data_IF_774346522568
#
_entry.id   IF_774346522568
#
_cell.length_a   1.000
_cell.length_b   1.000
_cell.length_c   1.000
_cell.angle_alpha   90.00
_cell.angle_beta   90.00
_cell.angle_gamma   90.00
#
_symmetry.space_group_name_H-M   'P 1'
#
loop_
_entity.id
_entity.type
_entity.pdbx_description
1 polymer ?
#
# COMPACT_ATOMS: atom_id res chain seq x y z
N UNK A 1 7.96 24.65 19.59
CA UNK A 1 6.47 23.68 19.61
C UNK A 1 5.77 24.06 18.40
N UNK A 2 5.56 23.39 18.10
CA UNK A 2 4.26 23.43 16.83
C UNK A 2 3.00 24.10 17.61
N UNK A 3 2.83 25.66 17.50
CA UNK A 3 1.93 26.35 17.49
C UNK A 3 0.24 25.44 17.36
N UNK A 4 -0.40 25.23 18.29
CA UNK A 4 -2.12 24.49 18.14
C UNK A 4 -1.64 23.15 18.58
N UNK A 5 -0.88 22.43 19.31
CA UNK A 5 -0.69 21.01 19.64
C UNK A 5 -0.45 20.97 21.35
N UNK A 6 -0.45 22.29 21.65
CA UNK A 6 -0.49 22.05 23.12
C UNK A 6 -2.00 21.84 23.88
N UNK A 7 -2.81 22.01 23.31
CA UNK A 7 -4.65 21.43 23.60
C UNK A 7 -4.58 19.71 23.98
N UNK A 8 -3.03 18.83 23.01
CA UNK A 8 -4.00 17.75 22.61
C UNK A 8 -2.48 16.78 23.48
N UNK A 9 -2.70 15.87 24.66
CA UNK A 9 -2.84 15.11 25.43
C UNK A 9 -1.50 14.02 24.56
N UNK A 10 -2.52 13.50 23.36
CA UNK A 10 -1.62 12.32 22.99
C UNK A 10 -1.99 12.83 21.33
N UNK A 11 -0.94 12.13 20.46
CA UNK A 11 -0.98 11.99 19.18
C UNK A 11 -0.73 10.12 19.09
N UNK A 12 -1.54 9.85 17.91
CA UNK A 12 -1.41 8.45 17.53
C UNK A 12 -1.20 8.56 15.98
N UNK A 13 0.22 8.07 15.46
CA UNK A 13 0.30 7.99 14.16
C UNK A 13 0.55 6.76 13.28
N UNK A 14 -0.77 6.88 12.51
CA UNK A 14 -0.23 5.65 11.39
C UNK A 14 1.20 5.34 10.92
N UNK A 15 1.63 4.46 10.28
CA UNK A 15 2.77 4.27 9.90
C UNK A 15 2.81 4.51 8.08
N UNK A 16 1.99 3.17 7.38
CA UNK A 16 2.15 3.15 5.96
C UNK A 16 1.29 4.96 5.47
N UNK A 17 2.10 5.31 4.14
CA UNK A 17 1.64 6.37 3.71
C UNK A 17 1.53 7.78 4.52
N UNK A 18 1.50 7.41 5.88
CA UNK A 18 1.69 8.54 7.10
C UNK A 18 3.16 8.90 7.88
N UNK A 19 3.86 8.23 8.07
CA UNK A 19 5.47 8.40 8.30
C UNK A 19 6.79 7.68 7.31
N UNK A 20 5.69 6.37 6.95
CA UNK A 20 6.41 5.72 5.80
C UNK A 20 6.12 6.39 4.42
N UNK A 21 6.88 6.19 3.52
CA UNK A 21 6.79 7.34 2.18
C UNK A 21 6.60 5.77 1.41
N UNK A 22 6.35 4.92 1.59
CA UNK A 22 5.97 3.65 0.88
C UNK A 22 4.82 3.17 -0.42
N UNK A 23 4.19 4.63 -0.63
CA UNK A 23 2.94 4.48 -1.65
C UNK A 23 3.77 3.83 -3.39
N UNK A 24 5.06 4.01 -3.50
CA UNK A 24 5.85 3.70 -4.90
C UNK A 24 5.84 2.13 -4.45
N UNK A 25 6.43 2.13 -3.56
CA UNK A 25 6.89 0.42 -3.47
C UNK A 25 5.96 -0.01 -3.52
N UNK A 26 4.40 -0.44 -3.19
CA UNK A 26 3.29 -0.84 -3.40
C UNK A 26 2.84 -1.06 -4.87
N UNK A 27 2.90 0.43 -5.73
CA UNK A 27 2.24 0.11 -6.47
C UNK A 27 3.42 -0.68 -7.65
N UNK A 28 4.93 -0.09 -7.49
CA UNK A 28 5.48 -1.52 -8.20
C UNK A 28 5.24 -3.35 -7.80
N UNK A 29 4.87 -3.00 -6.48
CA UNK A 29 5.14 -4.79 -6.48
C UNK A 29 3.81 -5.23 -6.79
N UNK A 30 2.52 -4.38 -7.09
CA UNK A 30 1.22 -4.84 -7.32
C UNK A 30 1.62 -4.81 -8.36
N UNK A 31 2.25 -4.18 -9.71
CA UNK A 31 2.21 -3.86 -11.04
C UNK A 31 2.82 -4.77 -11.28
N UNK A 32 4.10 -5.71 -10.66
CA UNK A 32 4.69 -7.17 -11.05
C UNK A 32 3.51 -8.20 -11.04
N UNK A 33 2.30 -8.26 -9.98
CA UNK A 33 1.41 -9.11 -9.31
C UNK A 33 0.71 -8.89 -10.82
N UNK A 34 0.39 -8.02 -11.02
CA UNK A 34 -0.91 -7.26 -12.40
C UNK A 34 -0.16 -8.17 -13.56
N UNK A 35 1.00 -7.96 -13.68
CA UNK A 35 1.61 -8.08 -14.72
C UNK A 35 1.97 -9.89 -15.04
N UNK A 36 1.61 -10.76 -13.88
CA UNK A 36 2.14 -11.86 -13.66
C UNK A 36 0.70 -12.43 -14.51
N UNK A 37 0.08 -11.70 -14.20
CA UNK A 37 -1.64 -12.54 -14.39
C UNK A 37 -2.51 -11.75 -15.58
N UNK A 38 -1.79 -11.12 -16.38
CA UNK A 38 -1.96 -10.06 -17.34
C UNK A 38 -3.16 -9.14 -17.80
N UNK A 39 -3.28 -8.41 -16.61
CA UNK A 39 -3.84 -7.38 -15.92
C UNK A 39 -3.32 -6.24 -16.25
N UNK A 40 -4.25 -5.00 -16.32
CA UNK A 40 -3.63 -3.53 -16.49
C UNK A 40 -2.90 -3.15 -15.74
N UNK A 41 -1.72 -2.39 -15.88
CA UNK A 41 -0.81 -1.63 -15.23
C UNK A 41 -1.91 -0.24 -13.92
N UNK A 42 -1.59 -0.06 -13.14
CA UNK A 42 -1.63 1.30 -11.81
C UNK A 42 -0.85 2.27 -12.20
N UNK A 43 -0.47 3.04 -12.03
CA UNK A 43 0.08 4.66 -11.35
C UNK A 43 -0.76 4.39 -10.04
N UNK A 44 -0.06 5.67 -9.38
CA UNK A 44 -0.03 5.79 -7.92
C UNK A 44 -1.37 6.51 -7.42
N UNK A 45 -1.57 7.51 -8.90
CA UNK A 45 -3.08 8.47 -9.19
C UNK A 45 -4.35 7.09 -8.98
N UNK A 46 -3.86 6.22 -9.81
CA UNK A 46 -5.20 5.47 -9.85
C UNK A 46 -4.91 4.44 -8.22
N UNK A 47 -4.25 3.84 -8.13
CA UNK A 47 -3.57 3.40 -6.37
C UNK A 47 -4.80 4.38 -5.83
N UNK A 48 -4.58 5.05 -5.49
CA UNK A 48 -5.09 5.90 -3.99
C UNK A 48 -6.56 6.20 -4.67
N UNK A 49 -7.47 5.97 -5.62
CA UNK A 49 -8.66 6.50 -6.37
C UNK A 49 -9.27 4.92 -5.91
N UNK A 50 -8.52 3.91 -6.27
CA UNK A 50 -9.68 2.67 -5.99
C UNK A 50 -9.06 2.03 -4.74
N UNK A 51 -8.08 2.33 -3.99
CA UNK A 51 -7.55 1.53 -2.44
C UNK A 51 -8.96 1.66 -1.55
N UNK A 52 -9.47 0.67 -0.84
CA UNK A 52 -10.60 0.32 -0.36
C UNK A 52 -10.42 -0.99 0.56
N UNK A 53 -11.09 -0.76 1.14
CA UNK A 53 -11.32 -1.84 3.12
C UNK A 53 -12.88 -2.44 2.22
N UNK A 54 -12.62 -3.88 3.24
CA UNK A 54 -11.60 -4.59 3.26
C UNK A 54 -10.29 -4.89 1.67
N UNK A 55 -9.47 -5.05 2.08
CA UNK A 55 -8.47 -4.86 1.25
C UNK A 55 -9.01 -6.00 -0.21
N UNK A 56 -9.83 -6.83 0.06
CA UNK A 56 -10.19 -7.78 -0.58
C UNK A 56 -11.09 -6.77 -2.16
N UNK A 57 -11.38 -5.78 -1.88
CA UNK A 57 -12.31 -5.02 -2.87
C UNK A 57 -11.31 -4.51 -3.26
N UNK A 58 -10.02 -3.96 -3.40
CA UNK A 58 -8.92 -3.64 -3.96
C UNK A 58 -8.51 -4.40 -5.13
N UNK A 59 -8.47 -5.70 -4.71
CA UNK A 59 -8.05 -6.52 -5.50
C UNK A 59 -9.10 -7.07 -6.54
N UNK A 60 -10.40 -7.32 -6.07
CA UNK A 60 -11.35 -7.03 -7.18
C UNK A 60 -11.54 -5.80 -8.01
N UNK A 61 -11.39 -4.85 -7.93
CA UNK A 61 -11.15 -3.13 -8.67
C UNK A 61 -10.35 -3.49 -9.88
N UNK A 62 -9.32 -4.67 -9.37
CA UNK A 62 -8.19 -4.18 -10.03
C UNK A 62 -7.95 -5.38 -10.97
N UNK A 63 -9.33 -6.49 -11.16
CA UNK A 63 -9.63 -7.41 -11.97
C UNK A 63 -9.02 -9.01 -11.28
N UNK A 64 -8.32 -8.73 -10.48
CA UNK A 64 -8.03 -10.37 -9.66
C UNK A 64 -9.53 -10.95 -9.52
N UNK A 65 -9.15 -12.48 -9.58
CA UNK A 65 -10.56 -13.39 -9.66
C UNK A 65 -10.53 -14.15 -8.35
N UNK A 66 -11.16 -14.25 -7.52
CA UNK A 66 -10.76 -15.26 -6.49
C UNK A 66 -11.49 -16.69 -6.45
N UNK A 67 -11.98 -16.67 -7.43
CA UNK A 67 -11.99 -18.24 -8.07
C UNK A 67 -11.36 -18.76 -8.58
N UNK A 68 -10.47 -18.63 -9.23
CA UNK A 68 -9.17 -18.93 -9.59
C UNK A 68 -7.85 -18.98 -8.77
N UNK A 69 -7.35 -17.96 -7.78
CA UNK A 69 -6.74 -18.01 -7.14
C UNK A 69 -7.10 -17.18 -5.55
N UNK A 70 -6.83 -17.67 -4.78
CA UNK A 70 -7.51 -17.36 -3.16
C UNK A 70 -6.92 -16.14 -2.90
N UNK A 71 -7.40 -15.22 -1.96
CA UNK A 71 -7.08 -13.92 -1.56
C UNK A 71 -5.76 -13.54 -0.41
N UNK A 72 -5.59 -14.73 0.19
CA UNK A 72 -4.28 -15.58 1.10
C UNK A 72 -3.27 -15.35 -0.01
N UNK A 73 -3.09 -16.47 -0.61
CA UNK A 73 -1.83 -16.66 -1.78
C UNK A 73 -1.84 -15.56 -2.33
N UNK A 74 -2.29 -14.46 -2.98
CA UNK A 74 -2.22 -13.03 -3.26
C UNK A 74 -1.78 -11.93 -1.95
N UNK A 75 -1.86 -12.02 -1.32
CA UNK A 75 -1.50 -11.10 -0.09
C UNK A 75 -0.40 -11.77 0.52
N UNK A 76 0.02 -13.29 0.39
CA UNK A 76 1.61 -14.11 1.22
C UNK A 76 2.28 -13.35 -0.11
N UNK A 77 1.71 -13.42 -1.58
CA UNK A 77 2.92 -13.10 -2.88
C UNK A 77 2.89 -11.37 -2.86
N UNK A 78 2.13 -10.42 -2.00
CA UNK A 78 2.69 -9.12 -1.58
C UNK A 78 3.16 -8.79 -0.55
N UNK A 79 3.38 -9.35 0.53
CA UNK A 79 3.85 -9.36 2.37
C UNK A 79 4.95 -9.67 1.71
N UNK A 80 5.37 -10.74 1.08
CA UNK A 80 6.43 -11.59 0.73
C UNK A 80 7.61 -9.90 0.32
N UNK A 81 7.16 -9.95 -0.94
CA UNK A 81 7.75 -8.80 -1.68
C UNK A 81 8.17 -7.37 -1.05
N UNK A 82 7.06 -7.40 -0.01
CA UNK A 82 6.55 -6.06 0.48
C UNK A 82 8.05 -6.12 1.41
N UNK A 83 8.26 -6.83 2.42
CA UNK A 83 9.12 -7.19 3.75
C UNK A 83 10.80 -6.81 3.08
N UNK A 84 10.60 -7.74 1.69
CA UNK A 84 12.03 -8.09 0.91
C UNK A 84 12.15 -6.80 0.54
N UNK A 85 12.12 -5.92 0.84
CA UNK A 85 11.97 -4.68 0.00
C UNK A 85 11.72 -3.62 0.95
N UNK A 86 10.94 -3.70 1.99
CA UNK A 86 10.72 -2.29 2.77
C UNK A 86 12.13 -1.71 3.16
N UNK A 87 13.05 -2.16 3.80
CA UNK A 87 14.52 -1.19 3.70
C UNK A 87 14.67 -0.20 2.48
N UNK A 88 14.04 -0.27 1.31
CA UNK A 88 13.94 0.77 0.36
C UNK A 88 13.14 2.23 0.62
N UNK A 89 12.39 1.68 1.85
CA UNK A 89 11.24 2.96 1.83
C UNK A 89 12.11 4.05 2.69
N UNK A 90 11.58 4.83 2.84
CA UNK A 90 12.40 5.98 3.69
C UNK A 90 11.00 6.89 4.34
N UNK A 91 11.39 7.54 5.62
CA UNK A 91 9.98 8.56 6.24
C UNK A 91 10.02 9.49 5.46
N UNK A 92 8.64 9.91 4.91
CA UNK A 92 8.89 11.43 4.48
C UNK A 92 9.64 12.16 5.01
N UNK A 93 9.75 13.42 4.54
CA UNK A 93 11.06 14.84 4.31
C UNK A 93 10.49 15.27 5.59
N UNK A 94 9.24 15.65 5.69
CA UNK A 94 9.02 16.48 6.84
C UNK A 94 9.32 15.75 8.81
N UNK A 95 9.25 14.32 8.46
CA UNK A 95 9.05 13.18 9.48
C UNK A 95 10.90 12.99 9.89
N UNK A 96 11.85 12.71 9.34
CA UNK A 96 13.02 12.95 8.90
C UNK A 96 14.05 14.03 10.13
#
# INVERSE_FOLDING_TARGET
MIEGLSKYKHIIWDWNGTLINDVWLVVEIMNKMLKKRNLPRIDSKKYKEIFDFPVTKYYLKLGFDFSNEAFEELSDEFISEYYRRFNECKLFDEVE
#
